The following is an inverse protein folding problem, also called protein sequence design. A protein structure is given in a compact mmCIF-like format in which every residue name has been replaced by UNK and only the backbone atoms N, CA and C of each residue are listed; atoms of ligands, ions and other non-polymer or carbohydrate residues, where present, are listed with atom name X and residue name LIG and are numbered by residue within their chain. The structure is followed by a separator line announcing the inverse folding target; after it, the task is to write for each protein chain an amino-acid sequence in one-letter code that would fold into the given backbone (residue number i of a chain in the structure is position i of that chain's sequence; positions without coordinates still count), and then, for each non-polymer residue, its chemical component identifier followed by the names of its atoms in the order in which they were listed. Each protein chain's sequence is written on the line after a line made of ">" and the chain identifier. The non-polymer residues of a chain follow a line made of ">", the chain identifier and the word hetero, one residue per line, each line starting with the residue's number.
data_IF_607269249827
#
_entry.id   IF_607269249827
#
_cell.length_a   1.000
_cell.length_b   1.000
_cell.length_c   1.000
_cell.angle_alpha   90.00
_cell.angle_beta   90.00
_cell.angle_gamma   90.00
#
_symmetry.space_group_name_H-M   'P 1'
#
loop_
_entity.id
_entity.type
_entity.pdbx_description
1 polymer ?
#
# COMPACT_ATOMS: atom_id res chain seq x y z
N UNK A 1 4.80 -9.42 -8.64
CA UNK A 1 5.54 -10.99 -8.27
C UNK A 1 4.82 -12.34 -8.19
N UNK A 2 3.59 -12.53 -8.37
CA UNK A 2 2.58 -13.59 -8.13
C UNK A 2 2.70 -14.19 -9.60
N UNK A 3 2.99 -13.60 -11.14
CA UNK A 3 3.15 -14.11 -11.86
C UNK A 3 4.53 -14.37 -12.56
N UNK A 4 5.24 -13.71 -12.10
CA UNK A 4 7.13 -13.78 -12.38
C UNK A 4 7.83 -15.02 -11.66
N UNK A 5 8.44 -15.63 -12.91
CA UNK A 5 9.64 -16.43 -12.82
C UNK A 5 10.83 -15.77 -11.65
N UNK A 6 11.71 -16.77 -11.90
CA UNK A 6 12.79 -16.73 -11.71
C UNK A 6 13.86 -17.39 -12.41
N UNK A 7 15.09 -16.92 -12.86
CA UNK A 7 16.28 -17.48 -13.42
C UNK A 7 16.71 -18.75 -12.81
N UNK A 8 16.50 -19.33 -11.52
CA UNK A 8 16.36 -20.59 -11.14
C UNK A 8 15.13 -21.29 -10.77
N UNK A 9 13.99 -20.67 -10.88
CA UNK A 9 12.44 -21.44 -11.17
C UNK A 9 11.82 -20.40 -12.44
N UNK A 10 12.20 -20.91 -13.49
CA UNK A 10 11.30 -20.28 -14.70
C UNK A 10 10.06 -20.61 -14.25
N UNK A 11 9.11 -20.09 -15.73
CA UNK A 11 7.87 -20.14 -15.63
C UNK A 11 7.29 -19.38 -14.68
N UNK A 12 5.78 -18.99 -15.40
CA UNK A 12 5.10 -18.05 -14.91
C UNK A 12 4.12 -18.90 -13.56
N UNK A 13 3.50 -18.93 -12.67
CA UNK A 13 3.49 -18.88 -11.60
C UNK A 13 3.82 -20.19 -10.66
N UNK A 14 4.91 -20.62 -11.36
CA UNK A 14 5.86 -21.68 -10.20
C UNK A 14 5.58 -21.46 -8.79
N UNK A 15 6.07 -20.33 -8.17
CA UNK A 15 6.10 -19.96 -6.98
C UNK A 15 4.48 -19.83 -5.89
N UNK A 16 3.48 -19.70 -6.73
CA UNK A 16 2.11 -19.62 -6.53
C UNK A 16 1.55 -20.86 -6.52
N UNK A 17 1.90 -21.61 -7.36
CA UNK A 17 1.12 -23.12 -7.47
C UNK A 17 2.15 -23.76 -6.36
N UNK A 18 3.23 -23.45 -6.34
CA UNK A 18 4.32 -24.39 -5.37
C UNK A 18 3.32 -24.29 -3.77
N UNK A 19 3.78 -23.18 -3.43
CA UNK A 19 3.22 -22.49 -1.88
C UNK A 19 1.51 -22.84 -2.49
N UNK A 20 0.44 -23.06 -3.43
CA UNK A 20 -0.63 -24.02 -3.40
C UNK A 20 -0.74 -25.28 -2.80
N UNK A 21 -0.32 -26.21 -3.71
CA UNK A 21 0.17 -27.63 -3.44
C UNK A 21 0.51 -27.76 -2.43
N UNK A 22 1.02 -27.07 -1.69
CA UNK A 22 1.42 -27.45 -0.16
C UNK A 22 0.73 -26.33 0.90
N UNK A 23 -0.85 -26.37 0.07
CA UNK A 23 -2.15 -26.05 1.24
C UNK A 23 -1.29 -23.96 1.82
N UNK A 24 -0.88 -23.54 1.10
CA UNK A 24 0.00 -22.27 1.35
C UNK A 24 -1.09 -21.09 0.92
N UNK A 25 -0.70 -19.56 1.40
CA UNK A 25 -1.62 -18.94 1.22
C UNK A 25 -0.82 -17.90 1.02
N UNK A 26 -0.57 -17.16 -0.31
CA UNK A 26 0.10 -15.99 0.12
C UNK A 26 -0.80 -14.36 -0.73
N UNK A 27 -0.26 -13.35 -0.21
CA UNK A 27 -0.50 -12.20 0.00
C UNK A 27 0.53 -11.29 -0.47
N UNK A 28 0.63 -10.34 -1.04
CA UNK A 28 1.32 -9.01 -1.25
C UNK A 28 0.44 -7.33 -1.43
N UNK A 29 0.73 -6.35 -0.70
CA UNK A 29 0.19 -5.41 -0.78
C UNK A 29 1.57 -4.14 -1.03
N UNK A 30 1.03 -3.04 -1.77
CA UNK A 30 1.92 -1.98 -2.08
C UNK A 30 1.57 -0.85 -1.11
N UNK A 31 1.70 -0.53 0.12
CA UNK A 31 1.50 0.79 0.61
C UNK A 31 2.20 1.99 0.58
N UNK A 32 1.42 2.91 0.26
CA UNK A 32 1.70 4.41 0.41
C UNK A 32 1.88 4.57 2.17
N UNK A 33 2.58 5.39 2.60
CA UNK A 33 2.64 5.85 3.95
C UNK A 33 1.68 5.11 4.74
N UNK A 34 2.26 4.92 5.97
CA UNK A 34 1.40 4.62 7.64
C UNK A 34 0.90 3.19 7.65
N UNK A 35 1.11 2.88 6.98
CA UNK A 35 0.34 1.31 6.96
C UNK A 35 1.08 0.01 8.10
N UNK A 36 2.68 0.28 8.16
CA UNK A 36 3.26 -0.48 9.04
C UNK A 36 4.25 0.01 9.65
N UNK A 37 4.99 0.90 9.60
CA UNK A 37 6.06 1.76 10.19
C UNK A 37 6.59 3.00 9.87
N UNK A 38 7.02 3.79 10.26
CA UNK A 38 7.84 4.98 9.61
C UNK A 38 7.28 5.30 8.47
N UNK A 39 6.17 6.03 7.69
CA UNK A 39 6.11 6.80 6.63
C UNK A 39 6.98 6.65 5.29
N UNK A 40 6.80 5.13 5.01
CA UNK A 40 7.80 4.81 3.93
C UNK A 40 6.46 3.99 3.04
N UNK A 41 6.70 4.22 1.59
CA UNK A 41 6.56 3.53 0.58
C UNK A 41 6.92 2.20 0.74
N UNK A 42 5.70 1.60 0.80
CA UNK A 42 6.47 -0.85 1.45
C UNK A 42 5.74 -1.60 0.35
N UNK A 43 6.26 -2.50 -0.43
CA UNK A 43 5.59 -3.33 -0.58
C UNK A 43 6.12 -4.77 0.39
N UNK A 44 5.01 -4.72 0.55
CA UNK A 44 5.25 -6.52 2.01
C UNK A 44 4.65 -7.59 1.04
N UNK A 45 5.40 -8.68 1.23
CA UNK A 45 4.84 -9.76 0.75
C UNK A 45 4.68 -10.82 2.10
N UNK A 46 3.68 -11.68 1.96
CA UNK A 46 3.07 -12.55 3.01
C UNK A 46 3.06 -13.62 2.57
N UNK A 47 3.36 -14.73 2.97
CA UNK A 47 3.17 -16.15 2.93
C UNK A 47 3.37 -17.29 3.93
N UNK A 48 2.74 -18.25 3.74
CA UNK A 48 2.28 -19.62 4.68
C UNK A 48 2.05 -20.71 3.92
N UNK A 49 3.08 -22.01 4.39
CA UNK A 49 2.31 -22.70 3.97
C UNK A 49 2.18 -23.64 4.77
N UNK A 50 1.59 -25.09 4.68
CA UNK A 50 1.64 -26.25 5.77
C UNK A 50 2.40 -26.88 5.95
N UNK A 51 2.47 -27.44 7.07
CA UNK A 51 4.04 -28.50 7.15
C UNK A 51 5.48 -27.58 6.65
N UNK A 52 6.74 -28.19 7.51
CA UNK A 52 7.43 -27.65 7.45
C UNK A 52 8.59 -28.61 6.67
N UNK A 53 8.55 -29.86 5.92
CA UNK A 53 9.23 -30.33 5.62
C UNK A 53 9.63 -29.98 3.92
N UNK A 54 8.35 -28.85 3.13
CA UNK A 54 8.77 -27.92 2.16
C UNK A 54 8.77 -26.65 2.52
N UNK A 55 9.16 -26.27 3.47
CA UNK A 55 9.36 -25.04 4.37
C UNK A 55 10.51 -24.28 3.74
N UNK A 56 12.10 -25.15 3.49
CA UNK A 56 13.05 -24.34 3.22
C UNK A 56 12.96 -24.60 1.53
N UNK A 57 12.34 -25.58 0.85
CA UNK A 57 12.11 -25.11 -0.80
C UNK A 57 11.22 -24.06 -1.16
N UNK A 58 10.47 -23.90 -0.12
CA UNK A 58 9.89 -22.42 -0.18
C UNK A 58 11.01 -21.30 -0.27
N UNK A 59 11.67 -20.90 1.22
CA UNK A 59 12.48 -19.94 0.80
C UNK A 59 13.60 -19.57 -0.32
N UNK A 60 14.08 -20.61 -0.34
CA UNK A 60 14.84 -20.86 -2.09
C UNK A 60 13.76 -19.96 -3.02
N UNK A 61 12.54 -20.72 -3.42
CA UNK A 61 11.87 -20.31 -4.40
C UNK A 61 11.53 -19.22 -4.07
N UNK A 62 11.06 -18.34 -3.31
CA UNK A 62 10.75 -16.94 -2.70
C UNK A 62 12.28 -16.05 -2.75
N UNK A 63 13.06 -16.51 -1.74
CA UNK A 63 14.14 -15.71 -2.50
C UNK A 63 14.63 -15.38 -3.93
N UNK A 64 14.83 -16.16 -4.84
CA UNK A 64 14.99 -16.11 -6.00
C UNK A 64 13.99 -15.23 -6.62
N UNK A 65 13.23 -14.94 -6.05
CA UNK A 65 12.40 -13.94 -7.23
C UNK A 65 12.71 -12.58 -6.74
N UNK A 66 13.84 -12.37 -5.79
CA UNK A 66 14.37 -11.32 -5.49
C UNK A 66 15.78 -11.12 -5.75
N UNK A 67 16.52 -12.03 -6.50
CA UNK A 67 18.09 -12.69 -6.65
C UNK A 67 17.73 -12.22 -8.26
N UNK A 68 16.87 -13.05 -9.25
CA UNK A 68 17.04 -12.95 -10.47
C UNK A 68 15.40 -13.10 -11.24
N UNK A 69 14.71 -12.57 -10.82
CA UNK A 69 13.52 -11.96 -11.04
C UNK A 69 13.51 -11.75 -12.89
N UNK A 70 12.60 -12.57 -13.63
CA UNK A 70 12.39 -12.74 -14.79
C UNK A 70 10.80 -11.74 -14.82
N UNK A 71 10.58 -11.07 -15.94
CA UNK A 71 9.47 -10.38 -16.32
C UNK A 71 9.54 -10.41 -17.73
N UNK A 72 8.36 -12.09 -17.90
CA UNK A 72 7.86 -12.15 -19.30
C UNK A 72 7.02 -11.19 -19.33
N UNK A 73 6.79 -10.92 -20.97
CA UNK A 73 5.80 -10.08 -21.66
C UNK A 73 4.58 -10.33 -21.19
N UNK A 74 4.46 -11.94 -21.38
CA UNK A 74 3.15 -12.79 -21.18
C UNK A 74 2.51 -12.90 -19.93
N UNK A 75 3.16 -12.73 -19.02
CA UNK A 75 3.16 -12.97 -17.81
C UNK A 75 2.72 -11.10 -16.75
N UNK A 76 3.25 -10.29 -17.75
CA UNK A 76 3.28 -8.83 -16.85
C UNK A 76 1.73 -8.15 -17.88
N UNK A 77 1.53 -9.05 -18.80
CA UNK A 77 0.38 -8.48 -19.68
C UNK A 77 -1.20 -8.85 -18.86
N UNK A 78 -0.89 -10.00 -17.86
CA UNK A 78 -1.63 -10.59 -17.41
C UNK A 78 -1.64 -10.35 -16.67
N UNK A 79 -1.15 -9.94 -15.58
CA UNK A 79 -0.64 -8.98 -13.88
C UNK A 79 -1.39 -7.71 -14.70
N UNK A 80 -0.78 -7.03 -16.09
CA UNK A 80 -2.00 -5.76 -15.93
C UNK A 80 -3.20 -5.98 -15.84
N UNK A 81 -3.82 -7.19 -16.61
CA UNK A 81 -5.01 -7.30 -16.52
C UNK A 81 -5.79 -7.29 -15.46
N UNK A 82 -5.27 -8.08 -14.86
CA UNK A 82 -5.85 -8.58 -12.78
C UNK A 82 -5.70 -6.85 -12.06
N UNK A 83 -4.77 -6.32 -12.31
CA UNK A 83 -4.48 -3.92 -11.67
C UNK A 83 -5.72 -3.68 -12.87
N UNK A 84 -5.77 -3.80 -13.63
CA UNK A 84 -6.57 -3.11 -14.67
C UNK A 84 -7.93 -3.22 -14.12
N UNK A 85 -8.21 -4.97 -13.87
CA UNK A 85 -9.31 -5.44 -12.98
C UNK A 85 -9.93 -5.05 -11.40
N UNK A 86 -8.95 -4.67 -11.26
CA UNK A 86 -8.82 -3.98 -9.45
C UNK A 86 -9.50 -2.42 -9.40
N UNK A 87 -8.79 -1.92 -10.50
CA UNK A 87 -8.97 -0.65 -10.73
C UNK A 87 -10.28 -0.17 -10.86
N UNK A 88 -10.70 -1.15 -12.08
CA UNK A 88 -12.69 -1.13 -12.47
C UNK A 88 -13.38 -1.33 -10.96
N UNK A 89 -12.96 -2.49 -10.20
CA UNK A 89 -13.68 -2.82 -8.88
C UNK A 89 -13.43 -1.50 -8.41
N UNK A 90 -13.30 -0.96 -8.67
CA UNK A 90 -12.59 0.40 -7.36
C UNK A 90 -12.65 2.09 -7.52
N UNK A 91 -12.72 1.91 -9.39
CA UNK A 91 -12.65 3.16 -9.86
C UNK A 91 -13.64 4.41 -9.32
N UNK A 92 -14.31 4.37 -8.53
CA UNK A 92 -15.34 5.73 -8.37
C UNK A 92 -14.57 6.16 -6.88
N UNK A 93 -13.89 4.82 -5.87
CA UNK A 93 -13.55 4.83 -4.74
C UNK A 93 -12.14 6.01 -5.36
N UNK A 94 -11.46 5.96 -6.46
CA UNK A 94 -10.11 6.09 -6.95
C UNK A 94 -10.34 7.90 -7.59
N UNK A 95 -11.69 7.67 -7.88
CA UNK A 95 -11.69 9.02 -9.03
C UNK A 95 -12.01 10.28 -7.69
N UNK A 96 -12.72 9.89 -5.92
CA UNK A 96 -12.54 10.82 -5.15
C UNK A 96 -11.32 11.25 -4.60
N UNK A 97 -10.56 10.26 -4.51
CA UNK A 97 -9.32 9.95 -4.29
C UNK A 97 -8.45 10.93 -5.10
N UNK A 98 -8.70 10.94 -5.99
CA UNK A 98 -8.02 11.94 -7.31
C UNK A 98 -8.19 13.23 -6.37
N UNK A 99 -9.73 13.67 -7.39
CA UNK A 99 -10.05 14.94 -6.30
C UNK A 99 -9.17 15.63 -5.05
N UNK A 100 -9.85 14.67 -4.26
CA UNK A 100 -9.42 14.93 -3.12
C UNK A 100 -8.06 14.98 -3.01
N UNK A 101 -6.75 14.52 -3.84
CA UNK A 101 -5.56 14.88 -3.58
C UNK A 101 -5.23 16.41 -4.62
N UNK A 102 -5.77 16.84 -5.69
CA UNK A 102 -5.77 17.70 -6.56
C UNK A 102 -6.56 19.02 -5.33
N UNK A 103 -7.41 18.97 -4.90
CA UNK A 103 -7.72 19.62 -4.09
C UNK A 103 -7.00 20.30 -2.51
N UNK A 104 -6.27 19.18 -2.12
CA UNK A 104 -5.70 19.45 -0.90
C UNK A 104 -3.90 19.12 -1.10
N UNK A 105 -3.47 18.84 -1.93
CA UNK A 105 -1.80 18.42 -2.13
C UNK A 105 -1.41 19.69 -3.13
N UNK A 106 0.26 19.90 -2.97
CA UNK A 106 0.83 20.82 -3.93
C UNK A 106 0.93 20.18 -4.85
N UNK A 107 1.04 20.74 -6.31
CA UNK A 107 0.80 19.79 -7.69
C UNK A 107 2.82 18.96 -7.93
N UNK A 108 3.79 19.47 -7.27
CA UNK A 108 4.78 18.59 -7.12
C UNK A 108 4.87 17.62 -5.56
N UNK A 109 4.13 17.19 -4.86
CA UNK A 109 3.89 16.58 -4.20
C UNK A 109 3.83 15.29 -4.32
N UNK A 110 5.03 13.66 -3.91
CA UNK A 110 4.66 12.70 -4.50
C UNK A 110 3.69 11.53 -3.92
N UNK A 111 2.61 12.49 -3.26
CA UNK A 111 1.10 12.11 -3.13
C UNK A 111 0.77 12.40 -3.99
N UNK A 112 0.55 13.21 -5.21
CA UNK A 112 -0.58 13.54 -6.32
C UNK A 112 -0.48 12.50 -6.98
N UNK A 113 0.39 11.27 -7.25
CA UNK A 113 0.48 10.12 -8.05
C UNK A 113 -0.65 9.30 -7.69
N UNK A 114 -1.57 8.90 -8.91
CA UNK A 114 -2.27 7.96 -8.80
C UNK A 114 -1.36 6.46 -8.94
N UNK A 115 -1.48 6.25 -7.71
CA UNK A 115 -0.66 4.86 -6.96
C UNK A 115 -1.16 3.22 -7.42
N UNK A 116 -2.37 3.27 -7.98
CA UNK A 116 -3.28 1.78 -7.93
C UNK A 116 -2.78 1.81 -9.29
N UNK A 117 -2.52 2.56 -10.53
CA UNK A 117 -2.15 2.39 -11.94
C UNK A 117 -3.62 1.61 -12.69
N UNK A 118 -3.27 1.56 -13.69
CA UNK A 118 -4.64 0.90 -14.65
C UNK A 118 -3.68 0.84 -15.68
N UNK A 119 -4.28 -0.57 -16.79
CA UNK A 119 -3.92 -0.35 -18.36
C UNK A 119 -3.27 0.75 -19.17
N UNK A 120 -4.17 1.81 -19.25
CA UNK A 120 -3.77 3.19 -19.75
C UNK A 120 -2.54 4.01 -18.91
N UNK A 121 -2.97 4.18 -17.47
CA UNK A 121 -1.47 4.60 -16.91
C UNK A 121 0.16 3.77 -16.67
N UNK A 122 -0.25 2.81 -17.03
CA UNK A 122 1.07 2.06 -16.56
C UNK A 122 1.41 1.18 -18.27
N UNK A 123 0.81 1.05 -19.25
CA UNK A 123 1.30 0.27 -20.56
C UNK A 123 0.64 1.69 -22.03
N UNK A 124 -0.04 1.64 -21.77
CA UNK A 124 -0.69 2.93 -23.09
C UNK A 124 0.06 4.25 -23.06
N UNK A 125 -0.10 4.58 -22.34
CA UNK A 125 0.24 6.25 -21.82
C UNK A 125 1.54 6.57 -22.10
N UNK A 126 2.74 5.60 -21.74
CA UNK A 126 3.88 5.70 -21.48
C UNK A 126 4.34 5.01 -23.08
N UNK A 127 4.23 4.54 -23.70
CA UNK A 127 4.46 4.07 -24.72
C UNK A 127 4.13 5.26 -25.90
N UNK A 128 2.81 5.55 -25.76
CA UNK A 128 1.86 6.72 -27.12
C UNK A 128 2.81 7.88 -26.72
N UNK A 129 2.84 8.51 -25.59
CA UNK A 129 3.42 10.01 -25.25
C UNK A 129 5.22 9.66 -25.01
N UNK A 130 5.80 9.01 -24.80
CA UNK A 130 7.15 9.29 -24.33
C UNK A 130 7.79 8.09 -25.08
N UNK A 131 7.56 7.10 -25.92
CA UNK A 131 7.50 6.12 -26.46
C UNK A 131 8.71 4.77 -25.76
N UNK A 132 8.39 5.06 -23.82
CA UNK A 132 8.90 4.25 -23.39
C UNK A 132 8.59 2.44 -23.34
N UNK A 133 9.41 1.94 -23.30
CA UNK A 133 8.55 -0.14 -23.26
C UNK A 133 8.28 0.11 -21.55
N UNK A 134 7.23 -0.48 -20.92
CA UNK A 134 6.90 -0.32 -20.06
C UNK A 134 7.65 -1.85 -19.44
N UNK A 135 8.41 -2.68 -19.82
CA UNK A 135 8.83 -3.90 -19.31
C UNK A 135 9.86 -3.30 -19.14
N UNK A 136 10.94 -2.90 -19.62
CA UNK A 136 12.44 -2.43 -19.60
C UNK A 136 12.11 -0.99 -18.36
N UNK A 137 10.88 -0.11 -18.69
CA UNK A 137 11.36 0.43 -17.21
C UNK A 137 10.79 -0.50 -15.46
N UNK A 138 9.94 -1.50 -15.98
CA UNK A 138 10.11 -2.59 -15.25
C UNK A 138 11.29 -2.92 -14.50
N UNK A 139 11.66 -3.38 -15.23
CA UNK A 139 12.83 -4.12 -14.92
C UNK A 139 13.93 -3.19 -14.26
N UNK A 140 14.17 -1.98 -15.24
CA UNK A 140 14.73 -0.81 -14.16
C UNK A 140 14.57 -0.67 -13.06
N UNK A 141 13.41 -0.29 -12.51
CA UNK A 141 12.96 0.06 -11.26
C UNK A 141 12.94 -1.12 -10.50
N UNK A 142 12.63 -2.44 -11.28
CA UNK A 142 13.19 -3.91 -9.98
C UNK A 142 14.63 -3.37 -10.04
N UNK A 143 15.29 -3.33 -10.92
CA UNK A 143 17.09 -3.46 -10.19
C UNK A 143 17.52 -2.07 -9.51
N UNK A 144 16.28 -1.30 -9.66
CA UNK A 144 16.50 0.09 -8.77
C UNK A 144 16.55 -0.17 -7.09
N UNK A 145 15.06 -0.56 -6.94
CA UNK A 145 14.69 -0.71 -5.69
C UNK A 145 14.42 -2.10 -5.15
N UNK A 146 14.64 -3.23 -5.78
CA UNK A 146 14.82 -4.47 -4.99
C UNK A 146 15.95 -4.86 -4.76
N UNK A 147 17.20 -4.18 -3.70
CA UNK A 147 17.95 -4.76 -3.26
C UNK A 147 18.03 -4.63 -1.59
N UNK A 148 19.13 -5.37 -1.35
CA UNK A 148 19.63 -6.26 0.45
C UNK A 148 19.22 -5.31 1.33
N UNK A 149 19.82 -4.07 1.13
CA UNK A 149 19.70 -2.93 1.88
C UNK A 149 18.31 -2.30 2.70
N UNK A 150 17.87 -2.25 1.72
CA UNK A 150 16.26 -1.86 2.18
C UNK A 150 15.30 -2.94 2.49
N UNK A 151 15.56 -4.10 2.43
CA UNK A 151 14.72 -5.18 2.90
C UNK A 151 14.65 -5.35 4.27
N UNK A 152 13.19 -5.97 4.60
CA UNK A 152 13.43 -6.10 5.82
C UNK A 152 12.55 -8.16 5.89
N UNK A 153 13.06 -8.94 6.23
CA UNK A 153 12.69 -10.39 6.67
C UNK A 153 12.26 -10.91 7.51
N UNK A 154 11.63 -11.39 8.54
CA UNK A 154 10.73 -12.26 9.23
C UNK A 154 10.32 -13.82 8.68
N UNK A 155 10.89 -14.40 9.52
CA UNK A 155 11.16 -15.52 8.85
C UNK A 155 10.34 -16.80 10.53
N UNK A 156 9.19 -17.26 10.33
CA UNK A 156 8.20 -18.27 11.77
C UNK A 156 8.59 -19.47 10.84
N UNK A 157 9.00 -20.32 12.02
CA UNK A 157 8.87 -21.87 11.57
C UNK A 157 9.05 -22.59 12.93
N UNK A 158 8.84 -23.98 13.13
CA UNK A 158 9.11 -24.89 14.37
C UNK A 158 10.49 -25.44 14.08
N UNK A 159 10.98 -24.28 14.04
CA UNK A 159 12.75 -24.66 13.83
C UNK A 159 13.41 -23.99 14.57
N UNK A 160 14.62 -24.71 14.96
CA UNK A 160 15.84 -23.67 15.65
C UNK A 160 16.01 -22.70 15.22
N UNK A 161 16.19 -21.52 16.23
CA UNK A 161 17.09 -20.36 15.80
C UNK A 161 18.18 -20.16 14.80
N UNK A 162 19.01 -21.19 14.97
CA UNK A 162 20.57 -21.71 14.70
C UNK A 162 19.69 -21.86 12.94
N UNK A 163 18.41 -22.80 12.70
CA UNK A 163 18.06 -23.31 11.32
C UNK A 163 17.44 -22.25 10.58
N UNK A 164 16.53 -21.31 11.22
CA UNK A 164 16.04 -20.14 10.85
C UNK A 164 17.11 -19.03 10.21
N UNK A 165 18.44 -18.86 10.97
CA UNK A 165 19.78 -18.16 10.56
C UNK A 165 20.28 -18.53 9.50
N UNK A 166 20.73 -20.00 9.50
CA UNK A 166 21.31 -20.69 8.37
C UNK A 166 20.35 -20.55 7.13
N UNK A 167 18.77 -20.66 7.09
CA UNK A 167 18.28 -20.61 5.92
C UNK A 167 18.08 -18.89 5.36
N UNK A 168 17.88 -17.79 6.08
CA UNK A 168 17.92 -16.62 5.90
C UNK A 168 19.37 -16.14 5.54
N UNK A 169 20.77 -16.71 5.85
CA UNK A 169 21.83 -16.48 5.38
C UNK A 169 21.69 -16.95 3.98
N UNK A 170 21.61 -18.21 3.89
CA UNK A 170 22.13 -19.15 2.90
C UNK A 170 21.01 -18.46 1.47
N UNK A 171 19.63 -18.26 1.46
CA UNK A 171 18.52 -18.07 0.87
C UNK A 171 18.72 -16.66 0.22
N UNK A 172 18.64 -15.82 1.26
CA UNK A 172 18.40 -14.38 1.12
C UNK A 172 19.66 -13.59 1.34
N UNK A 173 20.58 -13.85 1.59
CA UNK A 173 22.12 -13.35 1.91
C UNK A 173 22.33 -13.15 0.60
N UNK A 174 22.19 -13.90 -0.53
CA UNK A 174 22.33 -13.66 -2.16
C UNK A 174 22.16 -12.68 -2.92
N UNK A 175 20.36 -12.19 -2.26
CA UNK A 175 19.73 -10.78 -2.97
C UNK A 175 21.03 -9.46 -2.90
N UNK A 176 21.39 -8.73 -4.22
CA UNK A 176 22.20 -7.91 -4.42
C UNK A 176 21.76 -7.08 -3.65
N UNK A 177 23.02 -6.02 -3.36
CA UNK A 177 23.51 -5.04 -2.23
C UNK A 177 23.57 -4.52 -3.69
N UNK A 178 22.89 -3.45 -3.72
CA UNK A 178 22.56 -1.87 -4.64
C UNK A 178 23.74 -0.79 -4.04
N UNK A 179 24.45 0.14 -5.24
CA UNK A 179 24.80 1.38 -4.12
C UNK A 179 24.39 2.45 -4.75
N UNK A 180 22.75 2.41 -3.89
CA UNK A 180 21.92 3.71 -3.55
C UNK A 180 21.80 3.51 -2.68
N UNK A 181 21.85 5.32 -2.67
CA UNK A 181 21.08 5.81 -1.16
C UNK A 181 19.64 5.86 -1.32
N UNK A 182 19.04 5.49 -0.59
CA UNK A 182 17.74 5.54 -0.05
C UNK A 182 17.12 6.63 -0.45
N UNK A 183 16.01 6.87 -1.34
CA UNK A 183 14.94 8.21 -1.87
C UNK A 183 15.16 8.87 -0.31
N UNK A 184 15.19 10.21 0.22
CA UNK A 184 14.82 10.74 1.58
C UNK A 184 13.32 11.21 0.57
N UNK A 185 12.33 10.42 1.05
CA UNK A 185 11.12 10.82 1.10
C UNK A 185 11.03 11.96 2.13
N UNK A 186 11.65 12.10 3.01
CA UNK A 186 11.33 13.80 3.87
C UNK A 186 11.90 14.94 3.56
N UNK A 187 12.60 14.94 2.28
CA UNK A 187 13.63 15.78 2.11
C UNK A 187 12.98 17.75 1.76
N UNK A 188 11.67 17.05 1.16
CA UNK A 188 10.00 18.17 1.40
C UNK A 188 9.49 18.00 2.71
N UNK A 189 10.48 18.48 3.63
CA UNK A 189 9.87 18.62 5.64
C UNK A 189 8.97 19.67 5.55
N UNK A 190 8.62 20.26 4.79
CA UNK A 190 6.99 20.68 4.61
C UNK A 190 6.17 19.76 4.23
N UNK A 191 5.31 19.22 5.04
CA UNK A 191 4.44 18.28 5.04
C UNK A 191 3.71 18.71 3.27
N UNK A 192 2.84 17.96 2.94
CA UNK A 192 2.23 18.14 1.65
C UNK A 192 1.43 18.97 1.49
N UNK A 193 1.50 20.51 2.48
CA UNK A 193 0.91 21.21 2.60
C UNK A 193 1.05 22.82 2.72
N UNK A 194 2.71 22.60 2.71
CA UNK A 194 3.01 24.10 2.48
C UNK A 194 2.30 24.86 1.25
N UNK A 195 1.23 25.53 1.43
CA UNK A 195 0.44 26.76 1.03
C UNK A 195 -0.73 25.31 0.75
N UNK A 196 -1.14 24.65 1.99
CA UNK A 196 -2.11 24.20 1.91
C UNK A 196 -3.42 25.24 1.20
N UNK A 197 -4.62 24.60 0.20
CA UNK A 197 -5.60 25.56 0.28
C UNK A 197 -6.49 24.76 1.45
N UNK A 198 -5.81 25.59 2.76
CA UNK A 198 -7.11 25.58 3.61
C UNK A 198 -8.50 26.21 3.34
N UNK A 199 -9.38 25.86 4.42
CA UNK A 199 -10.93 26.27 4.42
C UNK A 199 -11.26 25.83 3.25
N UNK A 200 -11.42 25.03 2.55
CA UNK A 200 -12.19 24.21 1.22
C UNK A 200 -13.21 23.45 1.71
N UNK A 201 -13.97 23.81 0.86
CA UNK A 201 -15.78 22.85 0.92
C UNK A 201 -15.65 21.90 -0.30
N UNK A 202 -15.81 20.90 -0.40
CA UNK A 202 -15.37 20.03 -1.61
C UNK A 202 -16.69 19.30 -1.36
N UNK A 203 -17.17 19.56 -2.32
CA UNK A 203 -18.80 18.89 -2.71
C UNK A 203 -18.44 17.40 -4.10
N UNK A 204 -18.53 15.99 -3.48
CA UNK A 204 -18.14 15.18 -4.24
C UNK A 204 -19.84 14.05 -4.24
N UNK A 205 -20.26 14.52 -5.53
CA UNK A 205 -21.62 13.33 -6.00
C UNK A 205 -21.00 12.12 -6.29
N UNK A 206 -20.85 11.37 -5.47
CA UNK A 206 -20.96 9.81 -5.47
C UNK A 206 -21.63 8.78 -6.64
N UNK A 207 -21.12 8.06 -7.18
CA UNK A 207 -21.95 7.45 -8.34
C UNK A 207 -22.37 5.87 -7.32
N UNK A 208 -23.31 6.35 -6.97
CA UNK A 208 -23.87 4.72 -6.07
C UNK A 208 -24.89 5.40 -5.06
N UNK A 209 -25.20 4.53 -4.43
CA UNK A 209 -26.34 4.95 -2.71
C UNK A 209 -25.55 4.75 -2.06
N UNK A 210 -24.36 5.51 -2.09
CA UNK A 210 -23.44 5.74 -0.54
C UNK A 210 -24.04 6.18 0.73
N UNK A 211 -23.88 6.45 1.72
CA UNK A 211 -24.30 7.24 2.28
C UNK A 211 -24.06 8.07 2.58
N UNK A 212 -24.82 9.30 2.85
CA UNK A 212 -24.10 10.86 2.74
C UNK A 212 -23.49 10.92 3.74
N UNK A 213 -22.20 11.33 4.00
CA UNK A 213 -20.87 11.27 4.55
C UNK A 213 -20.16 12.54 4.12
N UNK A 214 -19.69 13.37 6.06
CA UNK A 214 -19.17 14.67 6.19
C UNK A 214 -17.49 14.27 6.31
N UNK A 215 -16.47 14.68 5.33
CA UNK A 215 -15.47 14.32 5.89
C UNK A 215 -14.50 15.37 5.72
N UNK A 216 -13.93 15.82 7.35
CA UNK A 216 -13.08 17.21 7.27
C UNK A 216 -11.71 16.36 7.66
N UNK A 217 -11.15 16.95 6.94
CA UNK A 217 -9.09 16.69 6.64
C UNK A 217 -8.51 17.66 7.47
N UNK A 218 -7.76 16.93 8.72
CA UNK A 218 -7.17 18.16 9.58
C UNK A 218 -4.96 17.54 9.08
N UNK A 219 -4.49 18.48 8.86
CA UNK A 219 -3.79 18.14 8.53
C UNK A 219 -2.39 18.10 9.57
N UNK A 220 -1.78 17.12 9.87
CA UNK A 220 -0.90 17.02 10.95
C UNK A 220 0.48 16.74 10.88
N UNK A 221 1.38 17.87 11.98
CA UNK A 221 2.80 17.47 11.72
C UNK A 221 3.44 15.92 12.31
N UNK A 222 4.19 15.27 11.49
CA UNK A 222 4.80 14.56 11.42
C UNK A 222 5.11 13.78 13.28
N UNK A 223 4.08 12.91 13.99
CA UNK A 223 4.00 12.40 15.05
C UNK A 223 5.05 11.42 15.12
N UNK A 224 5.80 10.84 14.17
CA UNK A 224 6.73 9.43 14.55
C UNK A 224 7.94 9.44 15.83
N UNK A 225 8.16 10.75 15.68
CA UNK A 225 9.27 11.08 16.65
C UNK A 225 9.25 10.50 17.86
N UNK A 226 7.49 10.83 18.65
CA UNK A 226 6.94 10.48 19.39
C UNK A 226 5.63 9.53 19.64
N UNK A 227 5.93 8.06 18.33
CA UNK A 227 5.42 7.11 18.29
C UNK A 227 5.22 6.34 19.54
N UNK A 228 5.57 6.35 20.83
CA UNK A 228 5.71 5.72 21.98
C UNK A 228 4.22 6.69 22.59
N UNK A 229 4.48 8.02 22.36
CA UNK A 229 3.60 8.48 23.50
C UNK A 229 1.83 9.10 22.41
N UNK A 230 2.08 7.95 21.30
CA UNK A 230 0.41 7.84 19.89
C UNK A 230 -0.42 9.11 20.24
N UNK A 231 0.05 10.63 20.41
CA UNK A 231 -0.43 11.47 20.61
C UNK A 231 -2.25 11.35 19.54
N UNK A 232 -1.86 11.16 18.09
CA UNK A 232 -3.40 10.99 17.24
C UNK A 232 -4.14 9.85 17.69
N UNK A 233 -3.70 8.59 18.29
CA UNK A 233 -4.72 7.99 19.13
C UNK A 233 -5.40 8.63 20.18
N UNK A 234 -4.64 9.30 20.86
CA UNK A 234 -5.74 10.06 22.14
C UNK A 234 -6.53 10.84 21.25
N UNK A 235 -6.21 11.48 20.20
CA UNK A 235 -7.16 12.78 19.35
C UNK A 235 -8.21 11.78 19.26
N UNK A 236 -8.03 10.53 18.42
CA UNK A 236 -9.17 9.52 17.90
C UNK A 236 -10.25 9.41 18.99
N UNK A 237 -9.30 7.97 20.03
CA UNK A 237 -9.96 8.31 21.49
C UNK A 237 -10.95 9.29 21.75
N UNK A 238 -10.59 10.77 21.85
CA UNK A 238 -11.37 11.90 22.43
C UNK A 238 -12.39 12.14 21.56
N UNK A 239 -12.00 12.27 20.27
CA UNK A 239 -12.99 12.47 19.06
C UNK A 239 -14.58 11.26 18.68
N UNK A 240 -13.88 9.91 19.07
CA UNK A 240 -14.82 8.75 18.95
C UNK A 240 -15.35 8.00 20.24
N UNK A 241 -15.15 8.98 21.63
CA UNK A 241 -16.13 8.63 22.64
C UNK A 241 -17.37 8.22 22.73
N UNK A 242 -17.94 7.69 23.47
CA UNK A 242 -18.86 7.23 23.00
C UNK A 242 -20.35 7.37 24.48
N UNK A 243 -19.03 7.86 25.93
CA UNK A 243 -19.50 8.57 26.95
C UNK A 243 -20.66 9.75 27.23
N UNK A 244 -21.57 9.70 28.07
CA UNK A 244 -22.00 10.83 28.50
C UNK A 244 -21.65 12.04 28.33
N UNK A 245 -22.10 13.43 27.23
CA UNK A 245 -21.76 14.98 26.96
C UNK A 245 -20.15 14.54 25.82
N UNK A 246 -20.06 13.45 25.28
CA UNK A 246 -19.62 12.79 24.06
C UNK A 246 -20.17 13.41 22.72
N UNK A 247 -19.49 13.77 21.75
CA UNK A 247 -19.51 13.94 20.54
C UNK A 247 -20.50 13.15 19.74
N UNK A 248 -19.71 11.73 19.86
CA UNK A 248 -20.61 10.83 19.60
C UNK A 248 -22.29 10.67 19.93
N UNK A 249 -22.49 10.99 21.21
CA UNK A 249 -23.29 11.16 22.04
C UNK A 249 -24.16 12.01 21.89
N UNK A 250 -23.77 13.23 21.78
CA UNK A 250 -24.48 14.43 20.85
C UNK A 250 -25.28 14.33 19.36
N UNK A 251 -24.52 13.87 18.43
CA UNK A 251 -24.95 13.76 16.90
C UNK A 251 -25.69 12.32 17.05
N UNK A 252 -25.86 11.48 17.90
CA UNK A 252 -27.06 10.11 18.21
C UNK A 252 -28.33 11.03 18.70
N UNK A 253 -27.70 11.31 19.51
CA UNK A 253 -29.38 12.02 20.04
C UNK A 253 -30.45 12.94 19.46
N UNK A 254 -29.47 13.60 18.75
CA UNK A 254 -30.02 14.81 17.32
C UNK A 254 -30.47 14.54 16.30
N UNK A 255 -29.85 12.98 15.85
CA UNK A 255 -29.86 12.13 14.58
C UNK A 255 -29.20 12.47 13.54
N UNK A 256 -28.48 13.27 14.17
CA UNK A 256 -27.12 13.98 13.09
C UNK A 256 -26.16 12.77 12.11
N UNK A 257 -25.63 11.88 13.05
CA UNK A 257 -25.08 10.55 12.32
C UNK A 257 -24.10 9.93 13.72
N UNK A 258 -23.04 9.53 12.89
CA UNK A 258 -22.15 8.60 13.71
C UNK A 258 -20.96 9.44 13.35
N UNK A 259 -20.00 9.26 14.49
CA UNK A 259 -18.59 9.37 13.81
C UNK A 259 -17.26 8.57 14.00
N UNK A 260 -16.73 8.74 13.14
CA UNK A 260 -15.70 8.05 13.28
C UNK A 260 -14.05 8.79 13.04
N UNK A 261 -13.09 8.17 13.61
CA UNK A 261 -11.86 9.02 13.43
C UNK A 261 -10.68 7.84 12.99
N UNK A 262 -9.80 8.22 11.64
CA UNK A 262 -8.76 7.46 11.64
C UNK A 262 -7.24 8.22 11.63
N UNK A 263 -6.06 7.81 11.96
CA UNK A 263 -5.01 7.75 11.64
C UNK A 263 -5.02 8.46 10.11
N UNK A 264 -4.13 9.66 9.80
CA UNK A 264 -4.58 10.48 8.86
C UNK A 264 -5.67 11.42 9.32
N UNK A 265 -5.89 12.46 10.03
CA UNK A 265 -7.25 12.62 10.73
C UNK A 265 -8.19 13.28 9.32
N UNK A 266 -8.55 12.66 9.42
CA UNK A 266 -10.01 12.59 8.36
C UNK A 266 -11.16 12.40 9.55
N UNK A 267 -11.67 12.95 9.90
CA UNK A 267 -13.09 12.73 11.00
C UNK A 267 -13.92 12.55 9.93
N UNK A 268 -14.75 11.14 9.24
CA UNK A 268 -15.73 10.66 8.81
C UNK A 268 -17.06 10.92 9.46
N UNK A 269 -18.22 11.81 9.46
CA UNK A 269 -18.94 11.53 10.09
C UNK A 269 -20.35 10.96 8.74
N UNK A 270 -21.08 10.26 9.19
CA UNK A 270 -22.25 9.28 8.66
C UNK A 270 -23.58 9.53 9.42
N UNK A 271 -24.35 10.38 8.09
CA UNK A 271 -25.68 10.18 8.30
C UNK A 271 -26.21 8.91 8.51
N UNK A 272 -27.47 9.16 9.37
CA UNK A 272 -28.42 7.63 9.35
C UNK A 272 -29.97 8.95 8.71
N UNK A 273 -30.36 8.36 7.13
CA UNK A 273 -31.23 8.28 6.58
C UNK A 273 -32.50 8.49 7.46
N UNK A 274 -32.75 9.37 7.36
CA UNK A 274 -34.61 10.26 7.36
C UNK A 274 -35.01 11.21 6.11
N UNK A 275 -35.57 10.48 4.99
CA UNK A 275 -35.71 11.70 3.92
C UNK A 275 -36.03 13.03 4.18
N UNK A 276 -34.73 13.65 4.01
CA UNK A 276 -35.27 15.71 4.17
C UNK A 276 -33.98 16.02 2.97
N UNK A 277 -34.40 16.02 1.44
CA UNK A 277 -34.79 17.60 0.73
C UNK A 277 -35.22 16.65 -0.69
#
# INVERSE_FOLDING_TARGET
>A
MHALGSGKYPGEAYFKNFAGENGGKTNAFTASEGFFCENKKATCYQLAIMGQQNYEKLLDIFSNLFIDAQFEESGTERQLAAVDSEYDLRKESFAVELVLKEALMTEDHPMQHFGAGNRFSIWEYPREEFGLDPLEVLHQWYRRNYCSPWMKLVLQANLSLPTLQDYAERYFGQIPTRDQTKPDLHKDRHGPHHSLSLEKIIKIIPYGNGPDAMQMYFPLPSYLNNIACDPVRFLEYVLTYEGPGSLSSYLQQHNLGNIQAYQWVHIKLYSIDEDLF
#
